data_IF_470257415880
#
_entry.id   IF_470257415880
#
_cell.length_a   1.000
_cell.length_b   1.000
_cell.length_c   1.000
_cell.angle_alpha   90.00
_cell.angle_beta   90.00
_cell.angle_gamma   90.00
#
_symmetry.space_group_name_H-M   'P 1'
#
loop_
_entity.id
_entity.type
_entity.pdbx_description
1 polymer ?
#
# COMPACT_ATOMS: atom_id res chain seq x y z
N UNK A 1 69.10 37.16 -44.07
CA UNK A 1 67.64 36.47 -44.19
C UNK A 1 67.41 35.43 -43.00
N UNK A 2 66.72 36.31 -42.39
CA UNK A 2 65.94 35.27 -41.12
C UNK A 2 65.51 33.88 -41.62
N UNK A 3 65.54 33.04 -40.67
CA UNK A 3 64.83 31.83 -40.79
C UNK A 3 63.38 31.71 -40.40
N UNK A 4 62.31 31.44 -40.06
CA UNK A 4 61.59 31.29 -38.99
C UNK A 4 61.28 30.17 -38.26
N UNK A 5 60.77 29.94 -37.59
CA UNK A 5 61.29 28.75 -36.35
C UNK A 5 59.40 29.02 -36.48
N UNK A 6 58.92 27.37 -36.62
CA UNK A 6 57.82 26.82 -36.80
C UNK A 6 57.61 26.37 -34.78
N UNK A 7 56.81 26.70 -34.43
CA UNK A 7 56.49 25.92 -32.85
C UNK A 7 55.01 25.60 -33.41
N UNK A 8 55.33 23.80 -33.10
CA UNK A 8 54.18 23.06 -32.91
C UNK A 8 53.10 23.23 -31.34
N UNK A 9 52.25 23.68 -31.24
CA UNK A 9 51.41 23.81 -30.03
C UNK A 9 50.95 22.39 -30.30
N UNK A 10 51.60 21.77 -28.45
CA UNK A 10 50.76 20.52 -28.66
C UNK A 10 49.60 20.75 -27.68
N UNK A 11 48.02 20.61 -28.24
CA UNK A 11 47.11 20.63 -27.36
C UNK A 11 46.20 19.24 -26.57
N UNK A 12 46.84 19.39 -25.37
CA UNK A 12 46.36 17.85 -24.87
C UNK A 12 44.83 18.47 -24.48
N UNK A 13 44.23 17.07 -25.20
CA UNK A 13 42.89 17.56 -25.02
C UNK A 13 42.46 16.58 -23.23
N UNK A 14 42.45 16.77 -22.49
CA UNK A 14 41.69 16.49 -20.88
C UNK A 14 40.80 15.72 -21.35
N UNK A 15 40.55 14.93 -21.86
CA UNK A 15 39.25 14.05 -21.47
C UNK A 15 38.89 13.14 -20.01
N UNK A 16 38.32 14.39 -19.57
CA UNK A 16 37.71 14.22 -18.10
C UNK A 16 36.66 12.57 -18.23
N UNK A 17 37.32 11.71 -18.10
CA UNK A 17 36.33 10.43 -17.55
C UNK A 17 35.25 10.74 -16.62
N UNK A 18 34.30 11.09 -16.51
CA UNK A 18 33.08 11.43 -15.51
C UNK A 18 32.94 9.72 -14.55
N UNK A 19 33.72 9.40 -13.97
CA UNK A 19 33.77 8.18 -13.61
C UNK A 19 32.47 8.20 -12.59
N UNK A 20 30.95 7.84 -13.14
CA UNK A 20 29.77 7.84 -12.29
C UNK A 20 30.74 6.61 -11.42
N UNK A 21 30.43 7.39 -10.16
CA UNK A 21 30.23 6.05 -9.13
C UNK A 21 29.05 6.25 -8.84
N UNK A 22 28.97 4.76 -9.46
CA UNK A 22 27.53 4.05 -8.79
C UNK A 22 28.01 3.54 -7.27
N UNK A 23 27.46 4.63 -6.66
CA UNK A 23 27.55 4.48 -5.31
C UNK A 23 26.52 3.76 -5.06
N UNK A 24 27.12 2.40 -4.28
CA UNK A 24 26.42 1.16 -3.98
C UNK A 24 25.60 1.70 -2.76
N UNK A 25 23.94 1.79 -3.26
CA UNK A 25 23.38 2.41 -1.83
C UNK A 25 23.62 1.42 -0.49
N UNK A 26 23.80 2.10 0.71
CA UNK A 26 24.35 0.90 1.49
C UNK A 26 23.29 0.65 2.21
N UNK A 27 23.05 -0.49 2.79
CA UNK A 27 21.79 -1.29 3.72
C UNK A 27 21.99 0.11 4.78
N UNK A 28 20.59 1.31 4.83
CA UNK A 28 20.41 2.21 5.51
C UNK A 28 18.55 2.57 5.65
N UNK A 29 18.53 2.59 7.17
CA UNK A 29 17.66 3.87 7.28
C UNK A 29 17.50 4.84 7.51
N UNK A 30 17.06 6.28 6.88
CA UNK A 30 17.48 7.41 6.95
C UNK A 30 16.08 8.41 6.78
N UNK A 31 16.37 9.72 7.54
CA UNK A 31 15.16 10.76 7.75
C UNK A 31 15.67 11.27 5.78
N UNK A 32 15.28 10.98 4.88
CA UNK A 32 15.22 11.97 3.55
C UNK A 32 14.83 13.50 3.65
N UNK A 33 13.85 13.94 3.87
CA UNK A 33 13.31 15.09 4.59
C UNK A 33 12.39 15.34 5.26
N UNK A 34 11.93 16.33 5.19
CA UNK A 34 11.07 16.87 6.51
C UNK A 34 10.52 18.52 6.26
N UNK A 35 9.24 18.77 6.69
CA UNK A 35 8.55 20.08 6.60
C UNK A 35 7.51 20.29 7.49
N UNK A 36 7.43 21.24 7.88
CA UNK A 36 6.39 21.68 9.13
C UNK A 36 4.98 22.11 8.17
N UNK A 37 4.14 21.13 8.75
CA UNK A 37 2.74 21.54 9.21
C UNK A 37 2.04 21.41 10.24
N UNK A 38 1.06 22.82 10.06
CA UNK A 38 0.53 22.89 11.72
C UNK A 38 1.08 22.92 12.73
N UNK A 39 2.49 23.32 13.23
CA UNK A 39 3.10 22.82 13.87
C UNK A 39 3.34 21.62 14.31
N UNK A 40 3.24 20.57 13.36
CA UNK A 40 4.01 19.13 13.48
C UNK A 40 4.82 18.86 12.67
N UNK A 41 5.76 17.90 12.71
CA UNK A 41 6.60 17.48 11.64
C UNK A 41 6.56 16.87 10.78
N UNK A 42 6.11 16.71 9.01
CA UNK A 42 5.90 15.77 8.81
C UNK A 42 7.16 15.22 8.03
N UNK A 43 7.80 13.72 8.10
CA UNK A 43 9.01 13.28 8.04
C UNK A 43 8.75 12.61 6.94
N UNK A 44 9.88 11.87 5.83
CA UNK A 44 10.10 10.75 4.74
C UNK A 44 11.35 10.39 5.35
N UNK A 45 11.13 9.06 5.45
CA UNK A 45 12.22 7.99 5.38
C UNK A 45 12.52 7.22 4.30
N UNK A 46 13.62 6.84 3.87
CA UNK A 46 14.15 5.88 2.80
C UNK A 46 14.37 4.97 3.97
N UNK A 47 14.14 3.45 3.27
CA UNK A 47 14.81 2.66 3.52
C UNK A 47 15.20 1.51 2.20
N UNK A 48 16.75 1.35 2.64
CA UNK A 48 17.59 0.80 1.39
C UNK A 48 18.19 -0.44 1.82
N UNK A 49 17.73 -1.56 1.00
CA UNK A 49 18.33 -2.81 1.24
C UNK A 49 19.97 -3.33 0.85
N UNK A 50 20.48 -4.51 0.59
CA UNK A 50 21.65 -4.55 0.32
C UNK A 50 21.57 -4.79 -1.55
N UNK A 51 20.51 -5.13 -1.96
CA UNK A 51 20.44 -5.05 -3.43
C UNK A 51 20.33 -3.90 -4.18
N UNK A 52 19.77 -2.85 -3.40
CA UNK A 52 19.63 -1.41 -3.89
C UNK A 52 17.93 -1.33 -4.18
N UNK A 53 17.00 -1.99 -3.94
CA UNK A 53 15.72 -1.61 -3.63
C UNK A 53 15.38 -0.69 -2.81
N UNK A 54 14.70 0.36 -2.82
CA UNK A 54 14.41 1.31 -2.05
C UNK A 54 12.92 1.18 -1.91
N UNK A 55 12.44 1.37 -0.14
CA UNK A 55 11.01 1.98 -0.39
C UNK A 55 11.31 3.43 0.67
N UNK A 56 10.34 4.21 0.47
CA UNK A 56 10.11 5.59 0.86
C UNK A 56 8.61 5.54 1.64
N UNK A 57 8.68 6.11 3.02
CA UNK A 57 7.82 5.95 3.84
C UNK A 57 7.59 7.33 4.49
N UNK A 58 6.26 7.87 4.66
CA UNK A 58 6.14 9.17 5.27
C UNK A 58 5.26 9.51 6.54
N UNK A 59 5.44 9.92 7.96
CA UNK A 59 4.69 9.73 9.13
C UNK A 59 3.35 10.47 8.72
N UNK A 60 3.21 11.12 7.80
CA UNK A 60 1.71 11.32 7.02
C UNK A 60 0.79 10.73 6.71
N UNK A 61 0.40 9.82 7.37
CA UNK A 61 -0.87 8.63 7.40
C UNK A 61 -0.27 7.06 7.71
N UNK A 62 0.86 6.87 7.83
CA UNK A 62 2.19 5.96 7.81
C UNK A 62 2.14 5.41 6.31
N UNK A 63 2.80 6.44 5.28
CA UNK A 63 2.14 6.43 4.17
C UNK A 63 3.53 5.84 2.77
N UNK A 64 3.04 4.59 2.59
CA UNK A 64 4.20 4.12 1.64
C UNK A 64 4.14 4.62 0.36
N UNK A 65 5.03 5.94 0.36
CA UNK A 65 5.19 6.99 -0.92
C UNK A 65 5.87 6.41 -2.42
N UNK A 66 6.53 5.24 -1.92
CA UNK A 66 7.31 4.54 -3.21
C UNK A 66 8.26 3.34 -2.61
N UNK A 67 8.09 2.91 -3.90
CA UNK A 67 9.02 1.23 -3.88
C UNK A 67 9.95 1.32 -5.49
N UNK A 68 10.89 1.59 -5.25
CA UNK A 68 11.75 1.19 -6.41
C UNK A 68 12.41 0.31 -6.35
N UNK A 69 12.44 -0.44 -7.75
CA UNK A 69 12.43 -2.17 -7.56
C UNK A 69 13.04 -2.54 -9.00
N UNK A 70 13.86 -3.80 -9.00
CA UNK A 70 14.86 -3.88 -10.28
C UNK A 70 13.62 -4.24 -11.18
N UNK A 71 14.07 -4.73 -12.86
CA UNK A 71 13.48 -5.44 -13.76
C UNK A 71 14.43 -6.19 -13.45
N UNK A 72 13.73 -7.36 -14.68
CA UNK A 72 14.59 -8.44 -15.01
C UNK A 72 16.11 -8.26 -16.08
N UNK A 73 15.57 -7.30 -16.24
CA UNK A 73 17.49 -6.44 -16.87
C UNK A 73 18.27 -5.46 -15.77
N UNK A 74 17.25 -5.43 -14.37
CA UNK A 74 18.35 -4.46 -13.41
C UNK A 74 17.71 -3.04 -13.51
N UNK A 75 16.83 -2.57 -14.68
CA UNK A 75 16.61 -1.65 -14.78
C UNK A 75 15.19 -0.86 -13.26
N UNK A 76 15.98 -0.01 -12.36
CA UNK A 76 14.97 -0.07 -10.94
C UNK A 76 13.70 1.10 -12.02
N UNK A 77 12.23 1.04 -11.23
CA UNK A 77 11.82 1.78 -11.40
C UNK A 77 11.03 1.89 -9.72
N UNK A 78 9.70 3.33 -10.26
CA UNK A 78 9.16 3.35 -9.25
C UNK A 78 7.81 2.32 -9.38
N UNK A 79 6.97 1.37 -8.24
CA UNK A 79 6.26 0.57 -8.70
C UNK A 79 4.93 0.63 -7.71
N UNK A 80 5.11 1.87 -7.22
CA UNK A 80 3.78 2.18 -6.85
C UNK A 80 3.43 3.71 -7.18
N UNK A 81 2.07 4.03 -7.26
CA UNK A 81 1.46 5.27 -7.61
C UNK A 81 1.48 6.13 -6.61
N UNK A 82 2.36 7.51 -6.22
CA UNK A 82 2.63 8.31 -5.08
C UNK A 82 3.01 9.89 -5.90
N UNK A 83 3.75 10.56 -5.29
CA UNK A 83 4.34 11.78 -5.58
C UNK A 83 5.58 12.26 -5.29
N UNK A 84 6.23 12.86 -6.16
CA UNK A 84 8.03 13.19 -5.18
C UNK A 84 7.85 14.45 -4.44
N UNK A 85 6.65 15.17 -3.82
CA UNK A 85 6.68 15.81 -2.66
C UNK A 85 5.63 15.44 -2.03
N UNK A 86 6.49 15.53 -0.95
CA UNK A 86 5.49 15.25 0.76
C UNK A 86 4.56 16.22 0.80
N UNK A 87 4.51 17.21 0.26
CA UNK A 87 3.45 18.15 0.21
C UNK A 87 2.29 17.67 -0.21
N UNK A 88 2.34 17.37 -1.55
CA UNK A 88 1.05 17.10 -2.28
C UNK A 88 0.44 15.34 -1.50
N UNK A 89 0.84 14.54 -0.39
CA UNK A 89 0.34 13.91 0.55
C UNK A 89 -0.57 14.80 0.92
N UNK A 90 -0.72 15.95 1.59
CA UNK A 90 -1.58 16.59 2.13
C UNK A 90 -2.35 17.08 1.46
N UNK A 91 -2.59 17.15 0.14
CA UNK A 91 -3.53 17.27 -1.26
C UNK A 91 -4.89 16.72 -1.06
N UNK A 92 -5.53 16.47 -2.55
CA UNK A 92 -6.48 15.68 -2.28
C UNK A 92 -6.11 14.80 -3.23
N UNK A 93 -5.91 13.48 -2.84
CA UNK A 93 -6.01 12.10 -3.39
C UNK A 93 -6.56 10.89 -3.34
N UNK A 94 -6.24 9.86 -3.62
CA UNK A 94 -7.12 8.81 -3.08
C UNK A 94 -6.06 7.50 -2.63
N UNK A 95 -5.60 8.23 -1.33
CA UNK A 95 -5.19 7.62 -0.12
C UNK A 95 -4.16 7.04 -0.74
N UNK A 96 -3.84 7.27 -1.60
CA UNK A 96 -1.81 6.92 -2.07
C UNK A 96 -1.15 6.14 -0.92
N UNK A 97 -0.99 5.40 -0.89
CA UNK A 97 0.14 4.82 -0.20
C UNK A 97 -0.45 4.10 1.40
N UNK A 98 -1.62 5.22 1.83
CA UNK A 98 -1.72 5.44 3.07
C UNK A 98 -2.20 3.89 4.18
N UNK A 99 -1.74 4.37 5.59
CA UNK A 99 -2.46 3.45 5.85
C UNK A 99 -4.46 3.56 6.60
N UNK A 100 -5.03 2.59 6.35
CA UNK A 100 -6.43 3.26 6.29
C UNK A 100 -6.98 2.61 8.05
N UNK A 101 -7.93 3.15 8.53
CA UNK A 101 -8.09 3.02 10.26
C UNK A 101 -9.02 4.29 10.69
N UNK A 102 -10.21 4.15 11.54
CA UNK A 102 -9.63 2.74 12.67
C UNK A 102 -10.19 1.55 11.72
N UNK A 103 -11.85 1.58 10.89
CA UNK A 103 -11.93 0.69 10.62
C UNK A 103 -11.57 0.80 8.26
N UNK A 104 -11.24 -0.08 7.99
CA UNK A 104 -10.81 -0.16 6.35
C UNK A 104 -12.16 -0.44 5.76
N UNK A 105 -12.37 -0.31 4.36
CA UNK A 105 -13.67 -0.31 4.08
C UNK A 105 -14.44 0.02 4.95
N UNK A 106 -16.13 0.03 4.39
CA UNK A 106 -17.35 0.39 4.25
C UNK A 106 -18.01 -0.27 6.04
N UNK A 107 -18.79 0.51 6.60
CA UNK A 107 -19.79 0.22 7.36
C UNK A 107 -21.17 0.60 7.19
N UNK A 108 -21.88 -0.33 7.00
CA UNK A 108 -23.24 0.19 6.55
C UNK A 108 -24.24 0.55 7.74
N UNK A 109 -24.87 1.87 6.81
CA UNK A 109 -25.15 2.91 7.83
C UNK A 109 -24.64 4.04 8.73
N UNK A 110 -23.41 4.08 8.52
CA UNK A 110 -22.57 4.29 9.00
C UNK A 110 -22.71 4.03 10.91
N UNK A 111 -23.20 2.64 11.16
CA UNK A 111 -23.40 2.35 12.80
C UNK A 111 -23.02 1.19 12.69
N UNK A 112 -22.96 0.20 13.94
CA UNK A 112 -22.52 -0.84 14.06
C UNK A 112 -23.16 -1.16 15.82
N UNK A 113 -23.36 -2.10 16.15
CA UNK A 113 -23.98 -2.47 17.54
C UNK A 113 -22.40 -3.47 18.34
N UNK A 114 -21.98 -2.95 19.87
CA UNK A 114 -21.09 -3.56 20.06
C UNK A 114 -21.48 -3.56 22.01
N UNK A 115 -21.44 -5.08 22.53
CA UNK A 115 -22.06 -5.16 23.68
C UNK A 115 -23.43 -4.45 24.34
N UNK A 116 -24.35 -4.67 22.93
CA UNK A 116 -25.20 -4.08 22.91
C UNK A 116 -26.11 -2.53 22.91
N UNK A 117 -24.89 -1.97 22.61
CA UNK A 117 -24.54 -0.34 22.28
C UNK A 117 -24.63 -0.02 20.74
N UNK A 118 -25.28 0.78 20.48
CA UNK A 118 -25.36 1.18 19.13
C UNK A 118 -24.22 2.76 19.10
N UNK A 119 -23.16 2.43 17.70
CA UNK A 119 -22.26 3.64 17.72
C UNK A 119 -22.77 4.15 16.50
N UNK A 120 -22.60 5.13 15.68
CA UNK A 120 -23.23 6.12 15.11
C UNK A 120 -21.56 6.78 15.15
N UNK A 121 -21.40 6.56 13.32
CA UNK A 121 -20.18 6.65 12.90
C UNK A 121 -20.43 7.88 11.67
N UNK A 122 -19.58 8.45 11.08
CA UNK A 122 -19.38 9.70 10.04
C UNK A 122 -19.94 9.28 9.10
N UNK A 123 -20.66 9.37 8.29
CA UNK A 123 -21.54 9.46 6.70
C UNK A 123 -20.52 10.09 5.77
N UNK A 124 -19.30 9.13 5.61
CA UNK A 124 -18.77 9.72 4.45
C UNK A 124 -18.79 9.53 2.90
N UNK A 125 -19.57 8.34 2.64
CA UNK A 125 -19.96 7.64 1.13
C UNK A 125 -21.34 7.49 1.31
N UNK A 126 -22.22 7.33 0.53
CA UNK A 126 -23.83 7.09 0.15
C UNK A 126 -24.24 6.92 1.08
N UNK A 127 -24.54 7.61 2.34
CA UNK A 127 -24.73 7.24 3.58
C UNK A 127 -24.40 6.25 4.23
N UNK A 128 -23.07 5.85 3.87
CA UNK A 128 -22.32 4.73 5.33
C UNK A 128 -21.09 5.10 5.61
N UNK A 129 -20.35 4.59 6.23
CA UNK A 129 -19.02 4.97 6.96
C UNK A 129 -18.08 4.56 5.63
N UNK A 130 -17.02 5.29 5.34
CA UNK A 130 -15.99 4.27 4.58
C UNK A 130 -14.32 4.63 5.44
N UNK A 131 -13.30 3.43 5.78
CA UNK A 131 -11.99 4.15 5.72
C UNK A 131 -12.03 4.83 7.39
N UNK A 132 -13.02 4.60 8.12
CA UNK A 132 -12.77 5.42 9.24
C UNK A 132 -12.99 6.89 9.32
N UNK A 133 -13.71 7.21 8.45
CA UNK A 133 -14.90 8.31 8.54
C UNK A 133 -13.55 9.41 7.71
N UNK A 134 -14.59 10.86 7.91
CA UNK A 134 -13.75 12.05 7.26
C UNK A 134 -12.60 12.36 7.66
N UNK A 135 -12.06 12.16 9.11
CA UNK A 135 -10.60 12.20 9.76
C UNK A 135 -9.84 10.71 10.01
N UNK A 136 -10.47 10.08 9.15
CA UNK A 136 -9.56 8.66 9.11
C UNK A 136 -8.29 8.60 9.25
N UNK A 137 -7.43 7.57 9.94
CA UNK A 137 -5.78 7.41 9.98
C UNK A 137 -5.10 7.47 8.45
N UNK A 138 -5.66 8.03 7.50
CA UNK A 138 -5.25 7.97 6.49
C UNK A 138 -4.98 9.56 6.25
N UNK A 139 -5.79 10.33 7.10
CA UNK A 139 -5.30 11.52 7.54
C UNK A 139 -4.68 12.00 8.42
N UNK A 140 -3.59 11.53 9.19
CA UNK A 140 -3.70 11.37 10.40
C UNK A 140 -1.98 11.75 10.55
N UNK A 141 -1.66 12.78 11.14
CA UNK A 141 0.40 12.81 11.15
C UNK A 141 0.25 11.96 12.60
N UNK A 142 1.18 10.67 12.05
CA UNK A 142 2.01 9.58 13.08
C UNK A 142 2.99 10.33 13.99
N UNK A 143 3.20 10.16 15.51
CA UNK A 143 4.52 10.36 15.61
C UNK A 143 5.63 9.28 14.85
N UNK A 144 6.66 9.73 14.60
CA UNK A 144 7.95 8.85 14.38
C UNK A 144 8.27 8.29 15.68
N UNK A 145 8.48 6.70 15.78
CA UNK A 145 8.95 6.36 17.14
C UNK A 145 10.59 6.00 17.10
N UNK A 146 10.84 5.39 16.13
CA UNK A 146 12.29 5.25 15.35
C UNK A 146 12.27 4.58 14.43
N UNK A 147 13.59 4.57 13.84
CA UNK A 147 14.19 4.02 12.46
C UNK A 147 15.56 3.81 12.57
N UNK A 148 16.15 2.72 12.37
CA UNK A 148 16.76 1.92 12.50
C UNK A 148 17.49 0.74 11.46
N UNK A 149 19.17 0.14 11.24
CA UNK A 149 18.85 -0.88 10.82
C UNK A 149 19.71 -1.86 11.56
N UNK A 150 19.34 -3.17 11.30
CA UNK A 150 19.05 -4.45 12.74
C UNK A 150 19.38 -5.74 11.37
N UNK A 151 20.79 -6.37 11.51
CA UNK A 151 21.29 -7.02 10.42
C UNK A 151 20.83 -6.94 9.27
N UNK A 152 20.14 -7.82 8.24
CA UNK A 152 19.79 -7.49 7.08
C UNK A 152 18.48 -7.09 7.04
N UNK A 153 17.90 -6.28 7.97
CA UNK A 153 16.51 -5.12 7.44
C UNK A 153 16.55 -4.09 8.17
N UNK A 154 16.32 -2.93 7.45
CA UNK A 154 15.87 -1.59 7.78
C UNK A 154 14.29 -1.21 8.12
N UNK A 155 14.42 -0.77 9.40
CA UNK A 155 13.25 -0.78 10.16
C UNK A 155 12.53 0.59 10.38
N UNK A 156 11.24 1.39 10.13
CA UNK A 156 10.84 2.72 10.83
C UNK A 156 9.41 2.36 11.54
N UNK A 157 9.13 2.79 12.56
CA UNK A 157 8.24 2.52 13.28
C UNK A 157 7.46 3.68 13.35
N UNK A 158 5.88 3.86 13.21
CA UNK A 158 5.14 5.21 13.52
C UNK A 158 4.19 4.88 14.60
N UNK A 159 3.77 5.75 15.43
CA UNK A 159 2.61 5.51 16.36
C UNK A 159 1.69 6.25 16.66
N UNK A 160 0.48 6.24 16.80
CA UNK A 160 -0.90 7.13 16.59
C UNK A 160 -1.65 6.57 17.83
N UNK A 161 -2.29 7.54 18.74
CA UNK A 161 -3.45 7.04 19.43
C UNK A 161 -4.33 8.19 19.14
N UNK A 162 -5.60 7.11 18.75
CA UNK A 162 -6.56 7.70 18.15
C UNK A 162 -7.38 7.46 19.45
N UNK A 163 -8.09 9.02 19.65
CA UNK A 163 -9.38 8.82 20.81
C UNK A 163 -10.51 8.43 21.11
N UNK A 164 -10.94 7.99 22.24
CA UNK A 164 -12.38 7.51 22.24
C UNK A 164 -13.14 8.33 21.81
N UNK A 165 -13.94 8.02 20.77
CA UNK A 165 -15.23 8.33 19.94
C UNK A 165 -14.45 9.23 18.43
N UNK A 166 -12.91 9.38 18.08
CA UNK A 166 -12.41 9.98 17.25
C UNK A 166 -13.35 9.24 15.84
N UNK A 167 -13.79 9.45 15.13
CA UNK A 167 -14.76 8.79 14.01
C UNK A 167 -16.31 8.43 14.48
N UNK A 168 -16.14 8.34 15.44
CA UNK A 168 -17.10 7.40 16.36
C UNK A 168 -16.88 6.57 16.71
N UNK A 169 -15.58 5.71 17.00
CA UNK A 169 -15.56 4.69 17.09
C UNK A 169 -15.15 4.61 18.75
N UNK A 170 -15.94 3.80 19.73
CA UNK A 170 -15.18 3.70 21.05
C UNK A 170 -13.99 3.20 21.52
N UNK A 171 -13.69 3.77 22.94
CA UNK A 171 -11.89 3.03 23.03
C UNK A 171 -10.92 4.12 22.89
N UNK A 172 -9.73 4.21 23.81
CA UNK A 172 -8.88 4.95 23.19
C UNK A 172 -8.04 3.53 22.29
N UNK A 173 -7.21 4.08 21.10
CA UNK A 173 -6.37 2.79 20.57
C UNK A 173 -5.01 3.50 20.14
N UNK A 174 -4.58 2.71 20.96
CA UNK A 174 -2.62 3.05 20.55
C UNK A 174 -2.43 2.10 19.42
N UNK A 175 -2.09 2.98 18.61
CA UNK A 175 -1.81 1.88 17.35
C UNK A 175 -0.15 2.36 17.78
N UNK A 176 0.74 1.00 16.58
CA UNK A 176 1.97 1.06 16.10
C UNK A 176 2.62 0.00 14.82
N UNK A 177 2.71 1.08 13.76
CA UNK A 177 3.25 0.35 12.99
C UNK A 177 4.74 0.44 12.22
N UNK A 178 5.33 -1.19 12.09
CA UNK A 178 6.48 -1.21 11.51
C UNK A 178 6.38 -1.39 10.13
N UNK A 179 7.28 -0.52 9.15
CA UNK A 179 7.81 -0.80 8.11
C UNK A 179 8.73 -1.46 8.00
N UNK A 180 9.42 -2.82 7.64
CA UNK A 180 10.50 -2.92 7.77
C UNK A 180 10.72 -3.46 5.98
N UNK A 181 11.99 -3.35 5.35
CA UNK A 181 12.54 -3.99 4.13
C UNK A 181 13.59 -4.78 4.60
N UNK A 182 13.93 -5.79 4.00
CA UNK A 182 14.54 -6.78 4.02
C UNK A 182 15.30 -7.13 3.09
N UNK A 183 16.91 -7.86 3.22
CA UNK A 183 17.26 -8.10 1.99
C UNK A 183 16.83 -9.49 1.21
N UNK A 184 15.40 -9.86 1.41
CA UNK A 184 14.90 -10.66 0.41
C UNK A 184 14.03 -9.92 -0.35
N UNK A 185 14.19 -8.73 -0.48
CA UNK A 185 13.31 -7.56 -1.07
C UNK A 185 11.80 -8.06 -0.81
N UNK A 186 10.98 -7.62 0.58
CA UNK A 186 10.69 -8.25 1.69
C UNK A 186 10.09 -6.56 2.28
N UNK A 187 9.12 -5.72 2.10
CA UNK A 187 8.24 -4.77 2.55
C UNK A 187 7.02 -5.59 3.46
N UNK A 188 7.20 -5.72 4.81
CA UNK A 188 7.14 -6.46 5.88
C UNK A 188 6.37 -5.17 6.78
N UNK A 189 4.97 -4.96 6.52
CA UNK A 189 4.05 -4.06 7.52
C UNK A 189 3.53 -5.00 8.98
N UNK A 190 4.11 -4.71 10.01
CA UNK A 190 3.35 -5.22 10.81
C UNK A 190 2.47 -3.90 11.94
N UNK A 191 1.29 -4.28 12.07
CA UNK A 191 1.01 -3.50 12.65
C UNK A 191 0.58 -4.47 14.57
N UNK A 192 0.16 -3.36 15.59
CA UNK A 192 0.03 -4.13 16.70
C UNK A 192 -1.01 -2.79 17.22
N UNK A 193 -2.26 -2.94 18.13
CA UNK A 193 -2.95 -2.06 18.44
C UNK A 193 -3.57 -2.65 20.01
N UNK A 194 -3.93 -2.14 20.73
CA UNK A 194 -4.36 -2.11 22.34
C UNK A 194 -5.54 -1.21 22.18
N UNK A 195 -6.41 -1.39 23.07
CA UNK A 195 -7.59 -0.87 23.41
C UNK A 195 -7.60 -0.51 25.07
N UNK A 196 -8.34 0.69 25.50
CA UNK A 196 -8.61 0.29 27.09
C UNK A 196 -10.47 0.52 26.96
N UNK A 197 -10.68 0.06 25.75
CA UNK A 197 -12.57 -0.08 25.80
C UNK A 197 -12.97 -1.35 24.53
N UNK A 198 -14.10 -2.07 24.66
CA UNK A 198 -13.99 -2.92 23.30
C UNK A 198 -14.50 -2.24 22.12
N UNK A 199 -13.86 -2.13 21.49
CA UNK A 199 -13.95 -1.41 20.01
C UNK A 199 -14.03 -2.16 18.39
N UNK A 200 -13.65 -2.02 17.65
CA UNK A 200 -13.85 -2.64 16.51
C UNK A 200 -12.63 -1.85 16.12
N UNK A 201 -11.88 -2.86 15.02
CA UNK A 201 -10.44 -2.61 14.39
C UNK A 201 -10.42 -3.13 13.13
N UNK A 202 -10.15 -2.22 11.88
CA UNK A 202 -9.73 -3.23 10.67
C UNK A 202 -8.75 -2.39 9.54
N UNK A 203 -7.60 -2.65 9.77
CA UNK A 203 -6.15 -2.06 9.32
C UNK A 203 -5.47 -2.54 8.03
N UNK A 204 -5.45 -1.35 7.18
CA UNK A 204 -5.06 -2.18 6.22
C UNK A 204 -4.34 -0.96 5.31
N UNK A 205 -3.49 -1.26 4.19
CA UNK A 205 -2.62 -0.09 3.62
C UNK A 205 -2.82 0.26 2.06
N UNK A 206 -2.92 1.41 1.52
CA UNK A 206 -3.88 1.33 0.30
C UNK A 206 -3.21 2.06 -0.79
N UNK A 207 -1.76 1.59 -0.82
CA UNK A 207 -0.92 1.34 -2.09
C UNK A 207 -1.24 0.63 -3.14
N UNK A 208 -1.32 1.34 -4.04
CA UNK A 208 -1.59 1.25 -5.67
C UNK A 208 -0.34 0.59 -6.54
N UNK A 209 -0.47 -0.42 -6.85
CA UNK A 209 0.85 -1.09 -7.17
C UNK A 209 0.52 -0.71 -8.66
N UNK A 210 1.83 -0.78 -9.28
CA UNK A 210 2.11 -0.89 -11.08
C UNK A 210 3.34 -1.46 -11.21
N UNK A 211 3.38 -2.80 -11.64
CA UNK A 211 4.84 -3.24 -11.71
C UNK A 211 5.43 -2.81 -13.42
N UNK A 212 4.42 -2.25 -14.19
CA UNK A 212 5.06 -1.71 -15.49
C UNK A 212 6.30 -0.54 -15.21
N UNK A 213 6.63 -0.49 -13.80
CA UNK A 213 7.18 1.46 -13.58
C UNK A 213 6.04 2.42 -14.06
N UNK A 214 5.41 2.19 -13.33
CA UNK A 214 3.89 4.00 -13.61
C UNK A 214 3.82 3.70 -15.07
N UNK A 215 4.23 3.14 -16.35
CA UNK A 215 4.29 3.39 -17.39
C UNK A 215 3.02 3.47 -18.21
N UNK A 216 2.10 2.42 -17.67
CA UNK A 216 0.70 2.14 -18.53
C UNK A 216 -0.23 1.38 -17.44
N UNK A 217 -1.51 1.23 -17.76
CA UNK A 217 -2.79 0.38 -17.57
C UNK A 217 -2.04 -0.80 -16.68
N UNK A 218 -2.50 -1.38 -15.81
CA UNK A 218 -2.37 -2.28 -15.11
C UNK A 218 -3.49 -3.51 -15.63
N UNK A 219 -3.75 -3.48 -16.87
CA UNK A 219 -4.77 -4.23 -17.37
C UNK A 219 -3.99 -5.80 -17.48
N UNK A 220 -3.13 -5.50 -17.86
CA UNK A 220 -2.02 -6.57 -18.81
C UNK A 220 -1.06 -7.40 -17.43
N UNK A 221 -1.11 -7.46 -16.50
CA UNK A 221 -0.62 -7.92 -15.49
C UNK A 221 -1.06 -9.05 -15.02
N UNK A 222 -0.27 -10.28 -15.08
CA UNK A 222 -1.02 -11.59 -14.71
C UNK A 222 -1.35 -11.81 -12.79
N UNK A 223 -2.67 -11.51 -12.70
CA UNK A 223 -2.87 -12.02 -11.18
C UNK A 223 -3.41 -13.59 -10.58
N UNK A 224 -2.85 -13.76 -9.58
CA UNK A 224 -3.32 -14.89 -9.26
C UNK A 224 -3.52 -14.79 -7.79
N UNK A 225 -4.93 -15.28 -7.34
CA UNK A 225 -5.35 -15.15 -5.97
C UNK A 225 -5.85 -16.04 -5.70
N UNK A 226 -5.30 -16.54 -3.92
CA UNK A 226 -5.46 -17.92 -3.23
C UNK A 226 -6.99 -17.46 -2.53
N UNK A 227 -8.31 -17.61 -3.21
CA UNK A 227 -8.97 -17.35 -2.48
C UNK A 227 -10.65 -18.41 -3.61
N UNK A 228 -11.10 -18.81 -3.23
CA UNK A 228 -12.05 -19.69 -3.87
C UNK A 228 -14.05 -18.90 -3.84
N UNK A 229 -13.71 -17.83 -2.95
CA UNK A 229 -14.99 -16.77 -3.09
C UNK A 229 -14.71 -15.40 -2.70
N UNK A 230 -16.02 -14.76 -2.96
CA UNK A 230 -15.36 -13.46 -2.65
C UNK A 230 -16.99 -12.64 -1.81
N UNK A 231 -16.93 -11.71 -1.27
CA UNK A 231 -18.27 -10.89 -0.85
C UNK A 231 -18.64 -10.38 -1.84
N UNK A 232 -19.36 -10.54 -2.77
CA UNK A 232 -20.80 -9.56 -3.45
C UNK A 232 -21.56 -8.32 -2.82
N UNK A 233 -21.63 -7.51 -3.36
CA UNK A 233 -22.02 -5.97 -2.78
C UNK A 233 -22.89 -5.52 -3.44
N UNK A 234 -23.50 -4.67 -2.69
CA UNK A 234 -24.77 -3.57 -3.25
C UNK A 234 -24.10 -2.72 -4.68
N UNK A 235 -25.36 -2.34 -4.83
CA UNK A 235 -25.06 -0.73 -5.15
C UNK A 235 -24.83 0.33 -4.94
N UNK A 236 -24.81 0.03 -3.75
CA UNK A 236 -23.68 1.38 -2.36
C UNK A 236 -22.46 0.42 -1.79
N UNK A 237 -21.99 -0.54 -2.27
CA UNK A 237 -20.73 -1.28 -2.23
C UNK A 237 -20.63 -2.20 -1.25
N UNK A 238 -22.02 -2.21 0.13
CA UNK A 238 -22.20 -2.96 1.37
C UNK A 238 -22.32 -4.31 0.56
N UNK A 239 -21.16 -5.39 1.68
CA UNK A 239 -21.04 -6.82 1.79
C UNK A 239 -22.93 -7.37 1.73
N UNK A 240 -23.67 -8.01 0.83
CA UNK A 240 -24.40 -8.56 0.87
C UNK A 240 -25.06 -9.52 2.67
N UNK A 241 -23.40 -9.87 2.61
CA UNK A 241 -23.16 -11.29 3.72
C UNK A 241 -23.15 -12.78 2.98
N UNK A 242 -23.25 -12.96 2.33
CA UNK A 242 -22.94 -14.09 1.05
C UNK A 242 -21.78 -14.13 0.97
N UNK A 243 -21.20 -15.47 0.49
CA UNK A 243 -19.74 -15.56 0.03
C UNK A 243 -20.30 -16.51 -1.36
N UNK A 244 -19.97 -15.61 -2.40
CA UNK A 244 -20.15 -16.26 -3.66
C UNK A 244 -18.63 -16.97 -4.23
N UNK A 245 -19.06 -17.96 -4.57
CA UNK A 245 -17.94 -18.63 -5.38
C UNK A 245 -17.41 -17.96 -6.94
N UNK A 246 -16.33 -17.76 -6.93
CA UNK A 246 -15.12 -16.92 -8.16
C UNK A 246 -15.57 -17.81 -9.31
N UNK A 247 -15.91 -19.26 -8.82
CA UNK A 247 -15.68 -20.39 -10.17
C UNK A 247 -16.46 -20.25 -11.08
N UNK A 248 -16.24 -19.88 -12.33
CA UNK A 248 -17.08 -19.83 -13.51
C UNK A 248 -17.34 -18.29 -14.02
N UNK A 249 -17.04 -17.32 -12.89
CA UNK A 249 -17.29 -15.56 -12.86
C UNK A 249 -16.04 -14.87 -13.25
N UNK A 250 -16.19 -13.77 -13.19
CA UNK A 250 -14.97 -12.60 -13.84
C UNK A 250 -14.44 -12.83 -13.06
N UNK A 251 -14.57 -12.94 -11.26
CA UNK A 251 -13.74 -12.61 -10.63
C UNK A 251 -12.59 -14.24 -10.19
N UNK A 252 -12.87 -15.07 -11.31
CA UNK A 252 -11.70 -16.37 -11.05
C UNK A 252 -10.46 -16.26 -11.43
N UNK A 253 -9.15 -15.48 -10.60
CA UNK A 253 -8.27 -15.84 -10.64
C UNK A 253 -7.65 -16.97 -9.59
N UNK A 254 -8.12 -17.90 -9.44
CA UNK A 254 -7.49 -19.44 -8.78
C UNK A 254 -6.49 -19.60 -9.39
N UNK A 255 -6.03 -19.09 -11.18
CA UNK A 255 -5.37 -19.67 -11.61
C UNK A 255 -4.23 -18.14 -12.30
N UNK A 256 -3.48 -17.73 -12.55
CA UNK A 256 -2.59 -16.83 -13.21
C UNK A 256 -3.32 -16.53 -14.47
N UNK A 257 -4.04 -15.17 -14.28
CA UNK A 257 -4.76 -14.35 -15.87
C UNK A 257 -4.72 -13.04 -15.84
N UNK A 258 -4.88 -12.28 -17.41
CA UNK A 258 -4.91 -10.79 -17.24
C UNK A 258 -6.31 -10.41 -16.29
N UNK A 259 -6.29 -9.27 -16.73
CA UNK A 259 -7.35 -8.55 -15.72
C UNK A 259 -8.66 -7.71 -17.35
N UNK A 260 -8.20 -7.47 -18.48
CA UNK A 260 -8.34 -7.08 -19.32
C UNK A 260 -9.73 -7.50 -20.25
N UNK A 261 -9.73 -8.76 -20.66
CA UNK A 261 -10.86 -9.26 -21.06
C UNK A 261 -12.38 -9.17 -19.74
N UNK A 262 -11.44 -9.45 -18.54
CA UNK A 262 -13.09 -9.91 -17.54
C UNK A 262 -13.35 -8.10 -17.15
N UNK A 263 -12.74 -7.09 -17.37
CA UNK A 263 -13.07 -5.88 -17.12
C UNK A 263 -13.99 -5.71 -17.93
N UNK A 264 -13.66 -6.01 -19.76
CA UNK A 264 -14.39 -5.30 -20.39
C UNK A 264 -15.43 -6.37 -20.26
N UNK A 265 -15.76 -7.36 -20.40
CA UNK A 265 -17.17 -8.13 -19.96
C UNK A 265 -17.69 -7.50 -18.89
N UNK A 266 -17.06 -7.03 -17.92
CA UNK A 266 -17.90 -6.65 -16.76
C UNK A 266 -18.15 -5.37 -16.71
N UNK A 267 -17.68 -4.62 -17.55
CA UNK A 267 -18.00 -2.79 -18.02
C UNK A 267 -17.29 -1.73 -16.84
N UNK A 268 -16.93 -2.72 -15.88
CA UNK A 268 -16.06 -1.65 -14.36
C UNK A 268 -14.43 -2.24 -14.30
N UNK A 269 -14.15 -1.78 -13.23
CA UNK A 269 -12.75 -1.68 -12.42
C UNK A 269 -13.23 -2.94 -11.33
N UNK A 270 -12.43 -3.55 -10.81
CA UNK A 270 -12.81 -4.26 -9.51
C UNK A 270 -12.53 -3.14 -8.17
N UNK A 271 -13.23 -3.64 -7.60
CA UNK A 271 -13.75 -3.22 -5.93
C UNK A 271 -14.60 -4.22 -5.27
N UNK A 272 -14.04 -5.27 -4.88
CA UNK A 272 -14.57 -6.58 -4.39
C UNK A 272 -12.87 -7.40 -3.09
N UNK A 273 -13.95 -7.71 -2.08
CA UNK A 273 -13.29 -8.36 -1.20
C UNK A 273 -13.17 -9.72 -1.24
N UNK A 274 -11.86 -10.11 -1.70
CA UNK A 274 -11.87 -11.77 -1.78
C UNK A 274 -12.02 -12.78 -0.24
N UNK A 275 -12.81 -13.93 -0.01
CA UNK A 275 -12.17 -14.75 1.06
C UNK A 275 -10.97 -15.39 1.18
N UNK A 276 -10.23 -15.44 1.79
CA UNK A 276 -8.48 -15.93 1.54
C UNK A 276 -8.68 -17.37 1.41
N UNK A 277 -7.78 -18.15 1.33
CA UNK A 277 -8.00 -19.88 1.32
C UNK A 277 -6.39 -20.06 2.12
N UNK A 278 -6.99 -19.48 3.67
CA UNK A 278 -5.73 -20.22 4.86
C UNK A 278 -6.42 -20.25 5.80
N UNK A 279 -5.33 -20.14 6.72
CA UNK A 279 -5.88 -20.96 8.01
C UNK A 279 -5.68 -19.44 8.61
N UNK A 280 -6.60 -19.54 9.79
CA UNK A 280 -6.85 -18.05 10.33
C UNK A 280 -5.58 -17.69 11.14
N UNK A 281 -5.08 -16.11 11.63
CA UNK A 281 -4.20 -16.02 12.45
C UNK A 281 -2.31 -16.47 11.55
N UNK A 282 -2.40 -17.39 10.86
CA UNK A 282 -0.90 -17.98 9.91
C UNK A 282 -0.79 -16.41 8.92
N UNK A 283 0.48 -16.65 8.75
CA UNK A 283 0.65 -15.44 7.68
C UNK A 283 1.01 -16.70 6.32
N UNK A 284 0.30 -16.54 5.11
CA UNK A 284 0.13 -17.30 4.28
C UNK A 284 0.10 -16.65 2.79
N UNK A 285 0.43 -17.07 1.86
CA UNK A 285 0.20 -16.35 0.36
C UNK A 285 -1.40 -16.01 0.17
N UNK A 286 -1.43 -14.76 -0.09
CA UNK A 286 -3.03 -14.11 -0.57
C UNK A 286 -2.88 -14.06 -2.11
N UNK A 287 -2.15 -13.51 -2.40
CA UNK A 287 -1.83 -13.07 -3.86
C UNK A 287 -0.55 -13.23 -4.90
N UNK A 288 -0.42 -13.36 -5.55
CA UNK A 288 0.73 -13.61 -6.79
C UNK A 288 0.27 -12.16 -8.27
N UNK A 289 0.89 -11.20 -8.45
CA UNK A 289 0.88 -10.43 -9.68
C UNK A 289 2.17 -10.35 -10.71
N UNK A 290 2.05 -10.97 -11.82
CA UNK A 290 3.39 -11.05 -12.49
C UNK A 290 2.84 -9.32 -14.03
N UNK A 291 4.02 -8.73 -14.28
CA UNK A 291 4.05 -8.24 -15.47
C UNK A 291 5.17 -8.46 -16.15
N UNK A 292 4.43 -9.33 -17.53
CA UNK A 292 5.71 -9.92 -18.12
C UNK A 292 6.40 -9.08 -18.79
N UNK A 293 6.46 -7.83 -19.26
CA UNK A 293 7.28 -7.19 -19.85
C UNK A 293 8.51 -7.22 -19.22
N UNK A 294 8.36 -6.33 -17.92
CA UNK A 294 9.35 -6.40 -17.15
C UNK A 294 10.03 -7.43 -16.59
N UNK A 295 8.92 -8.41 -16.28
CA UNK A 295 9.10 -9.55 -15.66
C UNK A 295 8.65 -9.78 -14.08
N UNK A 296 8.83 -8.01 -13.41
CA UNK A 296 8.82 -8.05 -11.69
C UNK A 296 7.69 -8.73 -11.80
N UNK A 297 7.59 -9.25 -10.32
CA UNK A 297 6.44 -10.65 -9.89
C UNK A 297 6.78 -9.62 -8.14
N UNK A 298 4.93 -9.41 -7.89
CA UNK A 298 4.73 -9.47 -6.32
C UNK A 298 4.56 -10.58 -6.13
N UNK A 299 5.02 -10.86 -4.49
CA UNK A 299 4.06 -12.01 -3.86
C UNK A 299 3.49 -10.89 -2.87
N UNK A 300 1.96 -11.13 -2.43
CA UNK A 300 1.58 -10.87 -1.38
C UNK A 300 1.10 -11.89 -0.15
N UNK A 301 2.01 -11.41 0.92
CA UNK A 301 1.14 -12.75 2.07
C UNK A 301 0.68 -11.63 3.28
N UNK A 302 0.23 -12.28 4.09
CA UNK A 302 -0.77 -12.13 4.95
C UNK A 302 -1.29 -12.96 6.38
N UNK A 303 -1.33 -12.27 7.47
CA UNK A 303 -2.31 -12.69 8.13
C UNK A 303 -4.23 -12.73 7.96
N UNK A 304 -4.40 -11.65 7.74
CA UNK A 304 -5.56 -11.65 7.02
C UNK A 304 -6.53 -12.41 6.99
N UNK A 305 -7.85 -12.35 7.28
CA UNK A 305 -8.93 -13.29 6.25
C UNK A 305 -9.36 -13.19 4.59
N UNK A 306 -9.26 -12.34 4.45
CA UNK A 306 -9.32 -10.97 3.24
C UNK A 306 -8.45 -10.09 2.99
N UNK A 307 -8.85 -10.15 1.47
CA UNK A 307 -8.15 -8.75 0.59
C UNK A 307 -9.44 -8.27 -0.33
N UNK A 308 -8.91 -6.46 -0.04
CA UNK A 308 -9.69 -5.78 -1.23
C UNK A 308 -8.88 -6.19 -2.52
N UNK A 309 -9.40 -6.36 -3.72
CA UNK A 309 -8.90 -6.00 -4.86
C UNK A 309 -9.63 -5.25 -5.45
N UNK A 310 -8.61 -4.13 -5.54
CA UNK A 310 -8.86 -2.88 -6.50
C UNK A 310 -8.53 -2.59 -7.95
N UNK A 311 -9.25 -2.15 -8.78
CA UNK A 311 -8.26 -1.79 -9.97
C UNK A 311 -9.34 -0.53 -10.37
N UNK A 312 -8.97 0.82 -10.17
CA UNK A 312 -9.98 1.42 -10.39
C UNK A 312 -10.30 2.41 -12.07
N UNK A 313 -11.44 2.05 -12.66
CA UNK A 313 -11.84 2.97 -13.76
C UNK A 313 -11.51 4.60 -13.89
N UNK A 314 -11.47 4.95 -12.35
CA UNK A 314 -11.38 6.44 -12.28
C UNK A 314 -9.88 7.34 -13.19
N UNK A 315 -10.04 8.32 -14.17
CA UNK A 315 -9.01 8.50 -13.94
C UNK A 315 -8.61 9.42 -13.45
N UNK A 316 -7.00 9.54 -13.06
CA UNK A 316 -6.38 9.98 -11.75
C UNK A 316 -5.49 11.86 -12.54
N UNK A 317 -5.36 11.92 -13.67
CA UNK A 317 -4.90 12.73 -14.27
C UNK A 317 -4.64 13.90 -13.92
N UNK A 318 -6.18 14.59 -13.21
CA UNK A 318 -5.61 15.99 -11.95
C UNK A 318 -4.32 15.49 -10.83
N UNK A 319 -3.47 14.22 -10.78
CA UNK A 319 -2.49 14.34 -9.78
C UNK A 319 -1.05 14.02 -10.85
N UNK A 320 -0.19 14.87 -10.49
CA UNK A 320 1.02 14.81 -11.10
C UNK A 320 2.07 13.96 -10.15
N UNK A 321 2.49 12.64 -10.54
CA UNK A 321 2.57 11.87 -10.41
C UNK A 321 4.50 11.14 -10.12
N UNK A 322 5.30 10.92 -9.82
CA UNK A 322 5.85 10.32 -9.77
C UNK A 322 7.12 10.80 -11.29
N UNK A 323 7.87 11.26 -11.46
CA UNK A 323 8.81 12.24 -12.66
C UNK A 323 7.74 12.59 -13.31
N UNK A 324 6.91 13.24 -12.70
CA UNK A 324 5.65 13.85 -13.26
C UNK A 324 4.67 13.08 -14.28
N UNK A 325 4.50 12.10 -13.68
CA UNK A 325 4.13 10.83 -14.94
C UNK A 325 2.16 11.11 -14.52
N UNK A 326 1.37 10.94 -15.33
CA UNK A 326 0.22 11.61 -15.39
C UNK A 326 -0.74 10.12 -15.57
N UNK A 327 -1.30 9.79 -14.64
CA UNK A 327 -2.08 8.68 -14.39
C UNK A 327 -3.53 8.64 -14.53
N UNK A 328 -3.55 7.47 -15.84
CA UNK A 328 -4.92 7.39 -16.61
C UNK A 328 -5.52 6.42 -15.94
N UNK A 329 -6.88 6.13 -16.80
CA UNK A 329 -7.70 4.64 -16.22
C UNK A 329 -6.81 3.52 -15.54
N UNK A 330 -7.38 3.10 -14.96
CA UNK A 330 -6.94 1.18 -14.62
C UNK A 330 -5.32 1.87 -13.96
N UNK A 331 -4.93 2.74 -13.68
CA UNK A 331 -3.27 3.04 -13.31
C UNK A 331 -2.67 2.09 -12.56
N UNK A 332 -3.26 1.81 -11.65
CA UNK A 332 -2.65 0.89 -10.52
C UNK A 332 -4.08 -0.08 -9.85
N UNK A 333 -3.57 -0.95 -8.74
CA UNK A 333 -4.27 -2.05 -8.20
C UNK A 333 -3.65 -1.80 -6.71
N UNK A 334 -4.51 -2.02 -6.17
CA UNK A 334 -4.63 -2.44 -4.46
C UNK A 334 -4.87 -3.94 -4.41
N UNK A 335 -4.28 -4.25 -3.42
CA UNK A 335 -4.15 -5.73 -2.66
C UNK A 335 -4.68 -5.25 -0.92
N UNK A 336 -5.21 -4.54 -0.28
CA UNK A 336 -5.70 -4.55 0.24
C UNK A 336 -6.20 -5.19 1.97
N UNK A 337 -4.76 -6.08 2.32
CA UNK A 337 -4.98 -6.97 3.67
C UNK A 337 -6.13 -6.44 4.45
N UNK A 338 -6.78 -7.14 4.86
CA UNK A 338 -7.77 -6.55 5.57
C UNK A 338 -8.88 -7.71 6.37
N UNK A 339 -9.79 -7.49 7.45
CA UNK A 339 -11.09 -8.15 7.29
C UNK A 339 -12.39 -7.65 6.71
N UNK A 340 -13.41 -8.67 6.19
CA UNK A 340 -14.27 -7.90 5.25
C UNK A 340 -14.87 -7.21 5.54
N UNK A 341 -15.58 -6.27 4.53
CA UNK A 341 -16.25 -5.31 4.93
C UNK A 341 -17.33 -5.47 5.47
N UNK A 342 -18.08 -4.37 6.53
CA UNK A 342 -19.15 -4.42 7.41
C UNK A 342 -19.16 -5.88 8.20
N UNK A 343 -18.36 -6.45 8.60
CA UNK A 343 -17.91 -7.32 9.30
C UNK A 343 -18.58 -6.78 10.88
N UNK A 344 -18.47 -5.78 11.48
CA UNK A 344 -19.25 -5.52 12.74
C UNK A 344 -21.03 -5.73 12.88
N UNK A 345 -21.32 -5.69 11.42
CA UNK A 345 -22.85 -5.79 11.06
C UNK A 345 -23.15 -7.57 10.35
N UNK A 346 -22.12 -8.29 10.16
CA UNK A 346 -22.35 -9.68 9.67
C UNK A 346 -21.59 -10.59 10.68
N UNK A 347 -22.06 -11.47 11.59
CA UNK A 347 -21.82 -11.94 12.74
C UNK A 347 -21.28 -13.22 12.25
N UNK A 348 -21.27 -13.79 11.20
CA UNK A 348 -21.09 -14.62 10.82
C UNK A 348 -19.52 -14.40 9.68
N UNK A 349 -19.35 -13.28 9.75
CA UNK A 349 -17.67 -12.61 9.12
C UNK A 349 -16.65 -12.80 10.49
N UNK A 350 -15.13 -13.24 9.96
CA UNK A 350 -14.54 -12.83 11.26
C UNK A 350 -14.37 -11.73 11.97
N UNK A 351 -14.49 -11.73 13.18
CA UNK A 351 -14.88 -10.62 13.94
C UNK A 351 -13.32 -10.07 14.00
N UNK A 352 -13.79 -8.48 14.27
CA UNK A 352 -12.99 -7.21 14.32
C UNK A 352 -13.09 -6.58 15.78
N UNK A 353 -13.73 -7.22 16.84
CA UNK A 353 -13.98 -6.71 17.92
C UNK A 353 -11.97 -6.72 18.70
N UNK A 354 -11.87 -5.73 19.26
CA UNK A 354 -10.88 -5.52 20.06
C UNK A 354 -11.36 -5.50 21.79
N UNK A 355 -11.05 -6.46 22.28
CA UNK A 355 -11.37 -5.87 24.18
C UNK A 355 -9.75 -5.41 24.77
N UNK A 356 -10.24 -4.78 25.60
CA UNK A 356 -9.23 -3.95 26.87
C UNK A 356 -8.66 -5.81 27.19
N UNK A 357 -6.93 -5.65 27.14
CA UNK A 357 -6.07 -6.58 27.29
C UNK A 357 -6.02 -7.51 26.51
N UNK A 358 -6.67 -7.53 25.08
CA UNK A 358 -6.23 -8.38 23.71
C UNK A 358 -5.20 -7.47 23.01
N UNK A 359 -4.45 -7.75 22.18
CA UNK A 359 -3.54 -6.98 21.43
C UNK A 359 -4.17 -7.35 20.07
N UNK A 360 -4.53 -6.65 19.19
CA UNK A 360 -4.36 -7.15 17.88
C UNK A 360 -3.00 -6.86 17.31
N UNK A 361 -3.20 -8.26 16.33
CA UNK A 361 -2.05 -8.01 15.70
C UNK A 361 -2.04 -8.60 13.69
N UNK A 362 -1.50 -7.53 13.24
CA UNK A 362 -1.77 -7.61 11.87
C UNK A 362 -0.43 -7.67 11.20
N UNK A 363 -0.12 -8.67 10.15
CA UNK A 363 1.40 -8.49 9.12
C UNK A 363 0.87 -8.80 7.68
N UNK A 364 1.43 -8.31 7.21
CA UNK A 364 1.72 -7.94 5.27
C UNK A 364 2.84 -7.89 5.30
N UNK A 365 3.01 -8.36 4.05
CA UNK A 365 4.32 -9.09 3.32
C UNK A 365 4.16 -8.84 1.67
N UNK A 366 4.66 -7.94 1.21
CA UNK A 366 5.22 -7.35 -0.13
C UNK A 366 6.45 -7.92 -0.75
N UNK A 367 6.49 -8.92 -1.60
CA UNK A 367 7.97 -9.58 -1.72
C UNK A 367 8.04 -9.64 -3.39
N UNK A 368 9.23 -8.64 -3.44
CA UNK A 368 9.73 -8.29 -4.72
C UNK A 368 10.38 -9.47 -5.51
N UNK A 369 10.69 -9.85 -6.60
CA UNK A 369 11.35 -10.63 -7.81
C UNK A 369 11.31 -10.78 -9.06
N UNK A 370 11.63 -11.33 -9.79
CA UNK A 370 11.46 -11.38 -11.17
C UNK A 370 11.46 -12.52 -11.39
N UNK A 371 11.03 -12.78 -12.81
CA UNK A 371 11.01 -14.16 -13.49
C UNK A 371 12.32 -14.53 -13.61
N UNK A 372 12.49 -16.19 -13.25
CA UNK A 372 13.81 -16.64 -13.54
C UNK A 372 14.00 -16.69 -15.07
N UNK A 373 15.11 -16.96 -15.70
CA UNK A 373 14.91 -17.16 -17.50
C UNK A 373 14.64 -18.35 -17.59
#
# INVERSE_FOLDING_TARGET
MRTPITIFLLVILCISVACEQNTLRQLAASRDSSILHEGKSLELFELVNEHGMSIQVTNYAASLTDVFVPDKQGNFEHVVLGFDSLEAYLGKHPKLGATVGRYANRIKNAEFSLNGQTYQLEKNNKGHSIHGGIKGFNRQIFETDTFYTVKDTTVVVFKYRSRHLEGGFPGNLDLSIAYKLTNRNEIILEYTATTDRPTVINLTNHSYFNLTGCKGPVLNHMYMIKADSITPVDSTGIPTGELMSVTGTEYDYTSPRPAEDRIQKMGKGYDINYKLNKQLDSCELAAVVVEPLSGRVLRAYTTEPGMQFYIPNSKMDYLVGHNASTYGPYYGFCLEMQHFPDSPNKPHFPTTTLLPGETYRQVTIYQFETISE
#
